data_IF_639258753680
#
_entry.id   IF_639258753680
#
_cell.length_a   1.000
_cell.length_b   1.000
_cell.length_c   1.000
_cell.angle_alpha   90.00
_cell.angle_beta   90.00
_cell.angle_gamma   90.00
#
_symmetry.space_group_name_H-M   'P 1'
#
loop_
_entity.id
_entity.type
_entity.pdbx_description
1 polymer ?
#
# COMPACT_ATOMS: atom_id res chain seq x y z
N UNK A 1 -8.97 -15.12 2.78
CA UNK A 1 -8.16 -15.49 3.69
C UNK A 1 -7.29 -13.78 4.18
N UNK A 2 -6.96 -13.43 5.14
CA UNK A 2 -6.43 -12.10 5.38
C UNK A 2 -4.95 -13.12 6.39
N UNK A 3 -3.78 -12.51 6.49
CA UNK A 3 -2.98 -12.97 6.91
C UNK A 3 -2.55 -11.70 7.73
N UNK A 4 -2.20 -11.58 9.15
CA UNK A 4 -1.63 -10.31 9.41
C UNK A 4 -0.23 -10.58 10.23
N UNK A 5 0.92 -9.81 9.20
CA UNK A 5 2.34 -9.87 9.40
C UNK A 5 3.16 -9.31 10.55
N UNK A 6 3.19 -8.98 11.63
CA UNK A 6 3.92 -8.12 12.46
C UNK A 6 5.12 -7.49 12.53
N UNK A 7 5.46 -6.34 12.57
CA UNK A 7 6.98 -5.87 12.69
C UNK A 7 7.90 -6.14 10.95
N UNK A 8 7.13 -5.85 10.25
CA UNK A 8 8.04 -6.05 8.73
C UNK A 8 8.96 -5.15 8.76
N UNK A 9 8.58 -3.87 9.32
CA UNK A 9 9.85 -2.61 9.86
C UNK A 9 9.84 -2.21 11.55
N UNK A 10 10.70 -2.35 11.61
CA UNK A 10 11.14 -1.50 12.98
C UNK A 10 10.66 -0.21 13.50
N UNK A 11 10.40 0.07 14.27
CA UNK A 11 9.38 1.48 14.75
C UNK A 11 10.51 2.47 14.34
N UNK A 12 11.83 2.35 14.47
CA UNK A 12 12.80 3.16 13.46
C UNK A 12 12.76 3.37 12.39
N UNK A 13 12.52 2.22 12.19
CA UNK A 13 13.17 2.34 9.96
C UNK A 13 11.39 2.93 9.50
N UNK A 14 10.13 2.43 10.39
CA UNK A 14 9.20 3.01 10.33
C UNK A 14 9.15 4.84 10.48
N UNK A 15 9.43 5.19 11.58
CA UNK A 15 9.81 6.43 11.70
C UNK A 15 10.99 7.71 10.83
N UNK A 16 11.84 6.72 9.77
CA UNK A 16 12.71 7.37 8.79
C UNK A 16 12.08 6.94 7.72
N UNK A 17 11.05 5.80 7.35
CA UNK A 17 10.11 5.64 6.26
C UNK A 17 9.75 7.11 6.13
N UNK A 18 8.88 7.40 7.34
CA UNK A 18 7.78 8.51 7.64
C UNK A 18 8.89 9.98 6.87
N UNK A 19 9.60 10.36 7.57
CA UNK A 19 10.26 11.43 7.35
C UNK A 19 10.39 12.13 6.36
N UNK A 20 10.95 10.84 5.70
CA UNK A 20 11.00 10.70 4.31
C UNK A 20 9.98 11.22 3.44
N UNK A 21 8.80 10.27 3.06
CA UNK A 21 7.45 10.20 2.48
C UNK A 21 6.36 11.85 3.33
N UNK A 22 6.52 11.88 4.35
CA UNK A 22 5.72 13.02 4.85
C UNK A 22 6.84 14.56 4.42
N UNK A 23 7.34 14.68 3.80
CA UNK A 23 8.56 15.76 3.05
C UNK A 23 8.53 15.70 1.96
N UNK A 24 7.50 14.82 1.31
CA UNK A 24 7.62 14.70 0.02
C UNK A 24 6.60 15.12 -0.57
N UNK A 25 6.48 15.76 -1.79
CA UNK A 25 4.67 16.26 -2.72
C UNK A 25 4.18 15.20 -2.94
N UNK A 26 2.87 15.50 -1.88
CA UNK A 26 1.46 14.47 -2.19
C UNK A 26 0.42 14.75 -3.26
N UNK A 27 0.09 14.37 -3.93
CA UNK A 27 -1.06 14.54 -5.31
C UNK A 27 -2.49 13.70 -4.78
N UNK A 28 -3.55 14.38 -5.59
CA UNK A 28 -4.76 13.70 -5.40
C UNK A 28 -4.82 12.42 -6.06
N UNK A 29 -5.19 11.25 -5.36
CA UNK A 29 -4.84 9.80 -5.24
C UNK A 29 -5.39 9.27 -6.53
N UNK A 30 -6.70 10.18 -7.33
CA UNK A 30 -6.99 9.87 -8.36
C UNK A 30 -6.46 9.81 -10.01
N UNK A 31 -5.16 10.58 -9.51
CA UNK A 31 -4.33 10.73 -10.86
C UNK A 31 -3.73 9.51 -11.24
N UNK A 32 -3.92 8.32 -10.28
CA UNK A 32 -3.01 7.11 -10.66
C UNK A 32 -4.50 5.93 -10.77
N UNK A 33 -6.08 6.42 -10.40
CA UNK A 33 -6.82 5.07 -10.18
C UNK A 33 -7.43 4.98 -11.52
N UNK A 34 -7.98 4.09 -12.13
CA UNK A 34 -9.01 3.84 -12.93
C UNK A 34 -10.61 4.46 -12.59
N UNK A 35 -11.17 4.47 -14.22
CA UNK A 35 -12.37 5.24 -13.64
C UNK A 35 -13.42 4.54 -12.96
N UNK A 36 -13.38 3.87 -12.87
CA UNK A 36 -14.38 3.00 -11.77
C UNK A 36 -14.27 3.40 -10.07
N UNK A 37 -12.89 3.01 -10.24
CA UNK A 37 -11.58 3.38 -8.60
C UNK A 37 -11.90 5.05 -8.04
N UNK A 38 -11.88 5.49 -9.30
CA UNK A 38 -12.47 7.23 -8.85
C UNK A 38 -12.89 7.59 -8.41
N UNK A 39 -14.06 7.23 -8.56
CA UNK A 39 -15.38 7.70 -8.01
C UNK A 39 -15.78 6.73 -6.32
N UNK A 40 -14.45 5.91 -5.96
CA UNK A 40 -14.93 5.60 -4.80
C UNK A 40 -14.01 6.39 -3.56
N UNK A 41 -12.83 6.55 -4.43
CA UNK A 41 -11.30 7.10 -3.89
C UNK A 41 -11.05 8.58 -3.74
N UNK A 42 -11.08 8.48 -2.27
CA UNK A 42 -10.55 9.74 -1.85
C UNK A 42 -9.54 10.12 -0.60
N UNK A 43 -8.14 10.10 -1.61
CA UNK A 43 -6.80 9.98 -0.34
C UNK A 43 -5.84 10.91 -1.26
N UNK A 44 -4.67 10.93 -0.98
CA UNK A 44 -3.37 11.36 -1.44
C UNK A 44 -2.85 10.08 -1.76
N UNK A 45 -2.04 10.48 -2.84
CA UNK A 45 -0.80 9.38 -3.30
C UNK A 45 0.84 10.13 -3.63
N UNK A 46 1.84 9.43 -2.82
CA UNK A 46 3.03 9.85 -3.67
C UNK A 46 2.90 9.37 -5.28
N UNK A 47 3.10 10.43 -6.08
CA UNK A 47 3.73 10.08 -7.44
C UNK A 47 4.62 8.59 -7.62
N UNK A 48 4.22 8.11 -8.41
CA UNK A 48 5.27 6.51 -8.76
C UNK A 48 6.25 7.24 -8.72
N UNK A 49 6.76 7.84 -9.77
CA UNK A 49 8.14 7.96 -10.50
C UNK A 49 8.81 9.31 -9.53
N UNK A 50 8.44 9.21 -8.17
CA UNK A 50 9.18 10.41 -7.87
C UNK A 50 10.31 10.00 -6.78
N UNK A 51 11.25 10.28 -6.52
CA UNK A 51 12.84 9.57 -5.91
C UNK A 51 11.68 9.44 -4.36
N UNK A 52 11.33 9.92 -3.40
CA UNK A 52 10.94 9.46 -2.75
C UNK A 52 9.78 8.04 -2.41
N UNK A 53 8.81 8.41 -3.35
CA UNK A 53 8.37 6.73 -3.39
C UNK A 53 9.40 6.07 -4.08
N UNK A 54 9.86 6.39 -4.71
CA UNK A 54 11.23 5.25 -5.25
C UNK A 54 12.20 4.78 -4.23
N UNK A 55 12.80 5.37 -3.52
CA UNK A 55 13.54 5.00 -2.34
C UNK A 55 13.02 4.83 -0.64
N UNK A 56 11.57 4.78 -0.45
CA UNK A 56 11.05 4.27 0.04
C UNK A 56 10.31 3.04 -0.03
N UNK A 57 9.93 2.83 -1.48
CA UNK A 57 9.86 1.35 -1.87
C UNK A 57 10.70 1.05 -2.35
N UNK A 58 12.06 1.10 -1.86
CA UNK A 58 13.14 -0.29 -1.98
C UNK A 58 13.49 -0.57 -0.91
N UNK A 59 13.16 0.63 0.55
CA UNK A 59 13.58 0.02 2.02
C UNK A 59 12.13 -0.79 2.30
N UNK A 60 11.06 -0.67 1.69
CA UNK A 60 9.97 -1.72 2.28
C UNK A 60 9.88 -3.16 1.23
N UNK A 61 10.36 -3.17 0.17
CA UNK A 61 10.75 -4.24 -0.83
C UNK A 61 11.61 -5.29 -0.16
N UNK A 62 12.62 -4.11 0.45
CA UNK A 62 14.01 -4.87 0.98
C UNK A 62 14.23 -5.67 2.43
N UNK A 63 12.96 -5.02 3.08
CA UNK A 63 12.09 -5.39 4.58
C UNK A 63 10.95 -6.72 4.36
N UNK A 64 10.50 -6.82 3.06
CA UNK A 64 9.36 -7.80 2.87
C UNK A 64 10.64 -9.23 2.40
N UNK A 65 11.59 -8.78 1.64
CA UNK A 65 12.45 -9.54 1.36
C UNK A 65 13.25 -10.28 2.71
N UNK A 66 13.33 -9.60 3.60
CA UNK A 66 14.32 -10.38 5.01
C UNK A 66 13.36 -10.52 5.83
N UNK A 67 11.37 -10.70 5.48
CA UNK A 67 10.33 -11.48 6.31
C UNK A 67 10.28 -12.60 6.31
N UNK A 68 10.72 -13.68 6.47
CA UNK A 68 10.58 -14.90 6.61
C UNK A 68 9.00 -15.41 6.33
N UNK A 69 8.17 -14.85 7.26
CA UNK A 69 6.59 -14.89 7.13
C UNK A 69 6.06 -14.01 5.77
N UNK A 70 6.48 -13.20 5.60
CA UNK A 70 5.85 -13.18 4.45
C UNK A 70 6.48 -13.96 2.95
N UNK A 71 7.66 -14.06 3.13
CA UNK A 71 8.69 -15.32 2.11
C UNK A 71 7.56 -16.60 1.67
N UNK A 72 7.00 -17.06 3.03
CA UNK A 72 6.65 -18.31 3.10
C UNK A 72 5.15 -18.41 2.89
N UNK A 73 4.25 -16.78 3.51
CA UNK A 73 3.09 -17.08 3.11
C UNK A 73 2.83 -16.11 1.71
N UNK A 74 2.99 -15.56 1.32
CA UNK A 74 2.91 -15.02 -0.11
C UNK A 74 3.81 -15.91 -1.32
N UNK A 75 4.56 -16.52 -1.13
CA UNK A 75 6.06 -17.50 -1.92
C UNK A 75 5.94 -16.14 -3.33
N UNK A 76 6.50 -14.76 -3.39
CA UNK A 76 6.04 -13.75 -4.17
C UNK A 76 7.12 -13.99 -5.30
N UNK A 77 6.37 -14.43 -6.51
CA UNK A 77 7.80 -14.24 -7.99
C UNK A 77 8.06 -12.60 -8.17
N UNK A 78 7.06 -12.17 -7.98
CA UNK A 78 7.56 -10.27 -7.85
C UNK A 78 6.71 -9.72 -7.20
N UNK A 79 7.08 -8.80 -6.84
CA UNK A 79 6.43 -8.17 -5.67
C UNK A 79 6.27 -6.50 -6.35
N UNK A 80 5.32 -5.92 -6.68
CA UNK A 80 4.88 -4.59 -7.58
C UNK A 80 5.53 -3.63 -6.38
N UNK A 81 5.95 -2.38 -7.04
CA UNK A 81 6.35 -1.49 -6.51
C UNK A 81 5.23 -0.83 -5.87
N UNK A 82 5.62 -0.61 -4.20
CA UNK A 82 4.61 -0.17 -3.18
C UNK A 82 4.06 1.26 -3.77
N UNK A 83 2.99 1.55 -3.52
CA UNK A 83 2.22 2.87 -3.78
C UNK A 83 1.79 3.06 -2.68
N UNK A 84 2.10 4.23 -2.20
CA UNK A 84 2.14 5.42 -0.84
C UNK A 84 0.84 6.36 -0.78
N UNK A 85 -0.06 5.89 0.22
CA UNK A 85 -1.47 6.82 0.07
C UNK A 85 -1.72 7.30 1.62
N UNK A 86 -2.09 8.18 1.50
CA UNK A 86 -1.88 8.71 2.89
C UNK A 86 -3.90 9.40 3.03
N UNK A 87 -4.50 9.29 3.90
CA UNK A 87 -5.64 9.23 4.25
C UNK A 87 -5.84 10.54 5.33
N UNK A 88 -6.64 11.59 5.36
CA UNK A 88 -6.83 12.60 6.00
C UNK A 88 -8.53 12.69 6.81
N UNK A 89 -8.82 13.23 7.56
CA UNK A 89 -9.98 13.46 8.01
C UNK A 89 -11.23 13.68 6.90
N UNK A 90 -11.80 12.21 7.21
CA UNK A 90 -13.33 11.82 5.82
C UNK A 90 -12.67 11.76 4.87
N UNK A 91 -11.35 11.06 4.53
CA UNK A 91 -11.04 10.78 3.55
C UNK A 91 -11.39 8.87 3.67
N UNK A 92 -11.78 8.36 2.06
CA UNK A 92 -11.93 7.39 2.69
C UNK A 92 -11.44 6.23 1.11
N UNK A 93 -11.63 5.02 0.72
CA UNK A 93 -11.78 4.41 -0.36
C UNK A 93 -12.43 3.40 -0.24
N UNK A 94 -13.53 3.58 -0.79
CA UNK A 94 -14.86 2.64 -1.19
C UNK A 94 -14.75 1.04 -1.25
N UNK A 95 -15.51 0.55 -1.00
CA UNK A 95 -15.38 -0.78 -1.40
C UNK A 95 -15.42 -0.97 -3.23
N UNK A 96 -13.89 -1.89 -3.39
CA UNK A 96 -13.26 -2.07 -4.47
C UNK A 96 -12.98 -3.30 -4.34
N UNK A 97 -12.84 -4.06 -5.73
CA UNK A 97 -11.97 -4.69 -6.41
C UNK A 97 -10.47 -4.88 -6.74
N UNK A 98 -9.33 -4.93 -6.39
CA UNK A 98 -7.81 -4.69 -6.51
C UNK A 98 -8.22 -5.47 -7.95
N UNK A 99 -7.32 -4.09 -8.96
CA UNK A 99 -7.13 -4.94 -10.09
C UNK A 99 -6.42 -6.08 -10.58
N UNK A 100 -6.63 -7.23 -11.70
CA UNK A 100 -6.33 -8.49 -11.72
C UNK A 100 -4.48 -8.12 -12.52
N UNK A 101 -4.47 -7.51 -12.89
CA UNK A 101 -3.05 -6.80 -13.65
C UNK A 101 -2.63 -5.27 -12.87
N UNK A 102 -1.56 -5.83 -12.41
CA UNK A 102 -0.91 -3.95 -12.51
C UNK A 102 0.10 -3.94 -13.75
N UNK A 103 0.68 -2.52 -13.95
CA UNK A 103 1.43 -2.09 -14.67
C UNK A 103 1.75 -0.89 -14.01
N UNK A 104 3.07 -0.76 -14.17
CA UNK A 104 4.09 1.09 -13.24
C UNK A 104 3.69 1.59 -14.56
N UNK A 105 3.73 3.05 -14.24
CA UNK A 105 3.34 4.03 -15.45
C UNK A 105 4.56 4.09 -16.41
N UNK A 106 5.60 3.83 -15.83
CA UNK A 106 6.45 3.67 -17.52
C UNK A 106 6.26 2.38 -17.65
N UNK A 107 5.85 1.47 -17.64
CA UNK A 107 5.31 0.66 -18.61
C UNK A 107 6.30 -0.89 -18.88
N UNK A 108 7.20 -0.73 -17.95
CA UNK A 108 8.47 -1.56 -17.61
C UNK A 108 8.02 -2.75 -16.85
N UNK A 109 7.04 -2.45 -15.93
CA UNK A 109 6.95 -3.72 -14.94
C UNK A 109 5.13 -3.88 -15.50
N UNK A 110 4.93 -5.05 -15.47
CA UNK A 110 3.57 -5.77 -15.73
C UNK A 110 3.56 -6.72 -15.52
N UNK A 111 2.51 -7.04 -13.98
CA UNK A 111 2.47 -8.90 -13.33
C UNK A 111 0.39 -8.55 -13.46
N UNK A 112 0.37 -10.04 -13.43
CA UNK A 112 -0.64 -10.26 -12.72
C UNK A 112 -0.85 -10.10 -11.06
N UNK A 113 -1.70 -9.84 -10.59
CA UNK A 113 -1.86 -9.66 -8.79
C UNK A 113 -2.63 -10.49 -8.64
N UNK A 114 -2.09 -11.54 -7.97
CA UNK A 114 -2.85 -13.12 -7.33
C UNK A 114 -3.00 -13.05 -5.68
N UNK A 115 -1.86 -11.78 -4.89
CA UNK A 115 -1.62 -11.18 -3.76
C UNK A 115 -2.19 -9.89 -3.87
N UNK A 116 -2.66 -9.50 -2.30
CA UNK A 116 -3.00 -8.06 -2.26
C UNK A 116 -2.19 -7.78 -1.07
N UNK A 117 -1.54 -6.70 -0.38
CA UNK A 117 -0.85 -6.36 0.71
C UNK A 117 -1.09 -4.54 0.86
N UNK A 118 -1.38 -4.72 1.82
CA UNK A 118 -1.02 -3.05 2.72
C UNK A 118 -0.21 -3.18 4.06
N UNK A 119 0.87 -2.23 4.22
CA UNK A 119 1.32 -2.14 4.99
C UNK A 119 1.23 -0.97 6.17
N UNK A 120 0.83 -0.77 6.96
CA UNK A 120 0.63 0.43 7.61
C UNK A 120 1.42 0.79 8.05
N UNK A 121 1.99 2.44 8.09
CA UNK A 121 2.80 3.23 8.27
C UNK A 121 2.19 4.35 9.97
N UNK A 122 1.65 4.06 10.40
CA UNK A 122 1.03 4.90 11.03
C UNK A 122 0.72 4.07 12.58
N UNK A 123 0.66 4.24 13.81
CA UNK A 123 0.30 3.62 14.71
C UNK A 123 -1.73 3.60 15.30
N UNK A 124 -2.09 2.72 15.09
CA UNK A 124 -3.50 2.87 15.49
C UNK A 124 -3.67 3.68 16.48
N UNK A 125 -3.35 4.46 17.43
CA UNK A 125 -3.56 5.02 18.62
C UNK A 125 -3.38 6.06 17.93
N UNK A 126 -3.13 6.74 16.71
CA UNK A 126 -2.54 8.14 15.76
C UNK A 126 -4.09 8.43 15.31
N UNK A 127 -5.27 7.39 14.84
CA UNK A 127 -6.42 8.26 14.29
C UNK A 127 -7.57 7.41 14.98
N UNK A 128 -8.53 7.87 14.59
CA UNK A 128 -9.67 7.11 14.56
C UNK A 128 -10.36 6.46 12.80
N UNK A 129 -11.13 5.50 12.97
CA UNK A 129 -10.85 4.89 11.97
C UNK A 129 -9.75 4.50 11.04
N UNK A 130 -10.33 4.27 9.23
CA UNK A 130 -9.14 3.92 8.60
C UNK A 130 -8.61 2.55 8.92
N UNK A 131 -9.80 1.64 9.25
CA UNK A 131 -9.46 -0.10 9.09
C UNK A 131 -9.52 -0.73 7.50
N UNK A 132 -8.95 -1.10 7.72
CA UNK A 132 -8.95 -2.24 6.00
C UNK A 132 -9.96 -3.49 6.37
N UNK A 133 -10.86 -3.22 5.78
CA UNK A 133 -12.23 -3.88 6.04
C UNK A 133 -12.07 -5.30 4.29
N UNK A 134 -11.65 -5.99 4.83
CA UNK A 134 -11.75 -7.57 3.36
C UNK A 134 -12.85 -7.93 3.63
N UNK A 135 -13.88 -7.89 2.58
CA UNK A 135 -15.25 -8.98 2.02
C UNK A 135 -15.04 -9.80 1.34
N UNK A 136 -15.32 -11.17 1.79
CA UNK A 136 -15.40 -12.27 1.02
C UNK A 136 -16.59 -13.45 1.51
N UNK A 137 -16.94 -14.33 1.00
CA UNK A 137 -17.99 -15.08 1.24
C UNK A 137 -18.56 -15.61 2.54
N UNK A 138 -17.32 -15.68 3.46
CA UNK A 138 -17.14 -15.78 4.44
C UNK A 138 -17.65 -14.62 5.58
N UNK A 139 -17.92 -13.34 5.29
CA UNK A 139 -17.75 -12.07 5.61
C UNK A 139 -17.47 -11.39 5.61
N UNK A 140 -17.33 -10.01 6.30
CA UNK A 140 -16.31 -8.98 6.58
C UNK A 140 -15.34 -9.36 7.53
N UNK A 141 -13.93 -8.91 7.25
CA UNK A 141 -12.81 -9.14 8.27
C UNK A 141 -12.37 -7.85 8.00
N UNK A 142 -11.46 -7.58 9.40
CA UNK A 142 -11.14 -6.39 9.43
C UNK A 142 -9.41 -6.69 9.90
#
# INVERSE_FOLDING_TARGET
MMLHIPEVLSKPAVAELRALIDAADWIDGNATSGSQSALAKRNEQLPEGSEAARLAGERVLDALARSPLFVTAALPQTVFPPLFNRYGGGQAFGTHIDNAVRQTRAGDLRIRSDLSATLFLSEPEDYDGGELLVEDTYGVHE
#
